data_IF_087506352436
#
_entry.id   IF_087506352436
#
_cell.length_a   1.000
_cell.length_b   1.000
_cell.length_c   1.000
_cell.angle_alpha   90.00
_cell.angle_beta   90.00
_cell.angle_gamma   90.00
#
_symmetry.space_group_name_H-M   'P 1'
#
loop_
_entity.id
_entity.type
_entity.pdbx_description
1 polymer ?
#
# COMPACT_ATOMS: atom_id res chain seq x y z
N UNK A 1 17.88 -5.23 -5.02
CA UNK A 1 16.46 -4.83 -4.67
C UNK A 1 15.56 -5.67 -4.67
N UNK A 2 15.34 -6.73 -5.83
CA UNK A 2 14.30 -6.96 -5.95
C UNK A 2 13.93 -8.04 -5.08
N UNK A 3 14.76 -8.68 -4.13
CA UNK A 3 14.70 -9.79 -2.74
C UNK A 3 14.64 -9.09 -1.93
N UNK A 4 14.54 -8.29 -2.00
CA UNK A 4 14.08 -7.50 -0.73
C UNK A 4 12.46 -6.53 -0.49
N UNK A 5 12.42 -6.26 -2.05
CA UNK A 5 10.92 -5.61 -2.25
C UNK A 5 10.26 -7.07 -2.37
N UNK A 6 10.56 -8.85 -2.58
CA UNK A 6 9.53 -9.88 -2.92
C UNK A 6 9.47 -10.07 -1.27
N UNK A 7 10.51 -9.84 -0.55
CA UNK A 7 10.47 -10.01 0.78
C UNK A 7 9.87 -9.06 2.20
N UNK A 8 9.44 -7.76 1.24
CA UNK A 8 8.56 -6.68 2.35
C UNK A 8 7.34 -7.50 1.76
N UNK A 9 6.94 -7.63 0.88
CA UNK A 9 5.49 -8.32 0.31
C UNK A 9 4.88 -9.57 0.89
N UNK A 10 5.96 -10.58 1.18
CA UNK A 10 5.65 -11.88 2.04
C UNK A 10 5.55 -11.28 3.19
N UNK A 11 6.44 -10.63 4.19
CA UNK A 11 6.13 -10.40 5.18
C UNK A 11 4.63 -9.58 6.07
N UNK A 12 4.44 -8.71 4.75
CA UNK A 12 2.65 -7.52 5.17
C UNK A 12 2.17 -9.07 4.51
N UNK A 13 2.07 -9.77 3.72
CA UNK A 13 1.11 -10.87 3.44
C UNK A 13 1.09 -12.35 4.25
N UNK A 14 2.17 -12.38 4.78
CA UNK A 14 1.90 -13.77 5.82
C UNK A 14 1.57 -12.99 7.25
N UNK A 15 1.90 -12.18 7.42
CA UNK A 15 1.56 -10.77 9.50
C UNK A 15 0.07 -10.10 9.87
N UNK A 16 -0.42 -10.55 8.40
CA UNK A 16 -1.71 -9.47 8.33
C UNK A 16 -2.86 -10.37 7.99
N UNK A 17 -3.21 -11.05 8.88
CA UNK A 17 -4.80 -11.84 8.90
C UNK A 17 -5.88 -10.97 8.17
N UNK A 18 -6.27 -11.68 7.21
CA UNK A 18 -7.24 -11.26 5.97
C UNK A 18 -6.89 -10.98 4.61
N UNK A 19 -5.27 -10.52 4.99
CA UNK A 19 -5.14 -10.14 3.67
C UNK A 19 -4.86 -11.06 1.70
N UNK A 20 -5.96 -10.21 1.40
CA UNK A 20 -6.10 -10.82 0.11
C UNK A 20 -5.04 -10.83 -1.01
N UNK A 21 -4.24 -9.58 -1.02
CA UNK A 21 -3.31 -9.15 -1.85
C UNK A 21 -2.49 -8.25 -1.29
N UNK A 22 -1.09 -8.22 -1.24
CA UNK A 22 -0.15 -6.77 -1.56
C UNK A 22 0.83 -6.93 -2.66
N UNK A 23 0.56 -5.71 -3.23
CA UNK A 23 1.38 -5.00 -4.45
C UNK A 23 2.30 -4.13 -4.10
N UNK A 24 3.77 -4.04 -4.34
CA UNK A 24 4.29 -2.68 -4.65
C UNK A 24 4.73 -2.27 -6.27
N UNK A 25 4.38 -1.09 -5.98
CA UNK A 25 4.28 -0.32 -7.66
C UNK A 25 5.23 0.84 -7.95
N UNK A 26 5.74 0.60 -8.83
CA UNK A 26 6.39 2.68 -9.46
C UNK A 26 5.27 3.00 -9.52
N UNK A 27 5.73 4.28 -8.38
CA UNK A 27 5.55 5.53 -9.21
C UNK A 27 5.44 6.17 -10.13
N UNK A 28 6.38 5.85 -10.84
CA UNK A 28 7.11 6.44 -12.15
C UNK A 28 6.23 6.34 -13.29
N UNK A 29 5.95 4.68 -13.45
CA UNK A 29 5.20 4.37 -14.73
C UNK A 29 4.28 3.43 -13.79
N UNK A 30 3.91 2.87 -13.07
CA UNK A 30 2.57 1.95 -12.60
C UNK A 30 3.39 1.22 -12.77
N UNK A 31 4.46 0.23 -12.81
CA UNK A 31 4.70 -0.88 -12.98
C UNK A 31 5.05 -1.50 -11.59
N UNK A 32 4.43 -3.15 -11.48
CA UNK A 32 4.40 -4.31 -10.66
C UNK A 32 6.03 -4.24 -10.64
N UNK A 33 6.18 -3.85 -9.02
CA UNK A 33 7.89 -4.18 -8.69
C UNK A 33 7.81 -5.79 -7.98
N UNK A 34 6.59 -6.11 -6.94
CA UNK A 34 6.38 -6.72 -6.29
C UNK A 34 5.02 -7.63 -6.20
N UNK A 35 5.01 -8.85 -5.99
CA UNK A 35 3.12 -8.73 -5.65
C UNK A 35 3.42 -10.26 -4.75
N UNK A 36 2.23 -10.80 -4.33
CA UNK A 36 1.69 -11.61 -3.58
C UNK A 36 0.12 -11.95 -3.16
N UNK A 37 -0.40 -12.64 -3.37
CA UNK A 37 -1.98 -12.38 -3.49
C UNK A 37 -2.31 -14.36 -3.45
N UNK A 38 -3.54 -14.35 -2.92
CA UNK A 38 -4.27 -15.36 -2.66
C UNK A 38 -4.42 -16.67 -4.24
N UNK A 39 -4.59 -17.51 -4.08
CA UNK A 39 -4.96 -18.28 -4.88
C UNK A 39 -5.86 -17.86 -6.17
N UNK A 40 -6.02 -17.70 -7.07
CA UNK A 40 -6.86 -17.21 -8.01
C UNK A 40 -7.21 -16.19 -7.87
N UNK A 41 -6.51 -14.89 -7.20
CA UNK A 41 -6.89 -13.42 -7.45
C UNK A 41 -5.70 -12.82 -8.08
N UNK A 42 -6.04 -12.30 -8.76
CA UNK A 42 -4.80 -10.95 -9.81
C UNK A 42 -5.46 -10.03 -9.98
N UNK A 43 -4.91 -9.07 -8.88
CA UNK A 43 -5.71 -7.46 -9.21
C UNK A 43 -4.11 -6.85 -9.28
N UNK A 44 -2.94 -7.22 -10.26
CA UNK A 44 -2.19 -6.02 -10.70
C UNK A 44 -2.40 -4.89 -11.74
N UNK A 45 -3.37 -5.23 -12.42
CA UNK A 45 -3.78 -3.92 -13.24
C UNK A 45 -4.56 -3.14 -12.33
N UNK A 46 -5.27 -3.32 -11.62
CA UNK A 46 -5.86 -2.76 -10.59
C UNK A 46 -4.66 -1.91 -9.96
N UNK A 47 -3.94 -3.00 -8.95
CA UNK A 47 -3.16 -1.88 -8.72
C UNK A 47 -2.21 -0.85 -9.68
N UNK A 48 -1.66 -1.12 -10.29
CA UNK A 48 -0.92 0.17 -11.38
C UNK A 48 -1.94 1.39 -11.37
N UNK A 49 -3.16 1.05 -11.55
CA UNK A 49 -4.30 2.80 -11.34
C UNK A 49 -4.17 3.07 -9.81
N UNK A 50 -3.92 2.93 -8.68
CA UNK A 50 -3.87 3.28 -7.51
C UNK A 50 -2.85 4.07 -7.39
N UNK A 51 -1.87 4.07 -8.16
CA UNK A 51 -0.89 5.81 -8.70
C UNK A 51 -1.74 6.53 -8.81
N UNK A 52 -2.69 6.68 -9.97
CA UNK A 52 -3.36 8.12 -10.09
C UNK A 52 -4.24 8.31 -8.88
N UNK A 53 -4.85 7.50 -8.28
CA UNK A 53 -5.95 7.76 -6.79
C UNK A 53 -4.92 8.44 -6.03
N UNK A 54 -3.70 7.77 -5.56
CA UNK A 54 -2.82 8.43 -4.76
C UNK A 54 -2.53 9.99 -4.67
N UNK A 55 -2.22 10.14 -6.18
CA UNK A 55 -1.90 11.37 -6.80
C UNK A 55 -2.86 12.30 -6.87
N UNK A 56 -4.28 12.04 -6.95
CA UNK A 56 -5.08 13.12 -6.77
C UNK A 56 -5.84 12.97 -5.42
N UNK A 57 -5.47 12.06 -4.19
CA UNK A 57 -6.16 12.19 -3.25
C UNK A 57 -4.82 13.33 -2.54
N UNK A 58 -3.40 13.46 -3.05
CA UNK A 58 -2.88 14.63 -2.31
C UNK A 58 -2.65 15.77 -3.02
N UNK A 59 -2.94 15.58 -3.95
CA UNK A 59 -3.61 16.84 -4.76
C UNK A 59 -4.61 17.59 -3.96
N UNK A 60 -5.76 16.80 -3.90
CA UNK A 60 -6.90 17.53 -3.20
C UNK A 60 -6.48 17.79 -1.90
N UNK A 61 -5.61 17.23 -1.05
CA UNK A 61 -5.14 17.66 0.32
C UNK A 61 -4.18 18.98 -0.01
N UNK A 62 -3.54 19.09 -0.54
CA UNK A 62 -2.66 20.41 -1.15
C UNK A 62 -3.48 21.65 -1.49
N UNK A 63 -4.87 21.13 -1.89
CA UNK A 63 -5.50 22.47 -2.43
C UNK A 63 -6.60 22.62 -1.59
N UNK A 64 -6.43 21.95 -0.24
CA UNK A 64 -7.46 22.45 1.18
C UNK A 64 -6.26 23.50 2.03
N UNK A 65 -7.68 24.76 1.62
CA UNK A 65 -7.22 26.01 2.58
C UNK A 65 -6.85 25.16 4.21
N UNK A 66 -5.41 25.71 5.15
CA UNK A 66 -5.64 25.32 6.47
C UNK A 66 -4.87 24.05 7.14
N UNK A 67 -4.39 23.33 6.21
CA UNK A 67 -4.62 22.27 5.86
C UNK A 67 -2.93 21.37 5.55
N UNK A 68 -2.17 22.42 4.69
CA UNK A 68 -0.92 22.31 3.73
C UNK A 68 0.35 22.14 4.29
N UNK A 69 0.15 22.89 5.91
CA UNK A 69 1.42 22.02 6.36
C UNK A 69 1.61 20.25 6.72
N UNK A 70 0.35 20.19 6.53
CA UNK A 70 0.46 18.27 6.87
C UNK A 70 0.77 17.53 5.31
N UNK A 71 1.08 16.00 5.40
CA UNK A 71 1.09 15.26 3.99
C UNK A 71 0.04 14.38 4.22
N UNK A 72 0.00 13.66 3.05
CA UNK A 72 -0.90 12.31 3.27
C UNK A 72 -0.13 11.21 3.37
N UNK A 73 -0.20 10.52 4.17
CA UNK A 73 0.41 9.24 4.74
C UNK A 73 -0.18 8.19 3.68
N UNK A 74 -1.43 7.38 4.32
CA UNK A 74 -2.31 6.61 3.63
C UNK A 74 -3.40 7.09 2.82
N UNK A 75 -3.96 6.10 2.22
CA UNK A 75 -5.25 6.65 1.69
C UNK A 75 -5.85 5.22 1.69
N UNK A 76 -7.62 5.24 2.54
CA UNK A 76 -8.43 4.18 2.65
C UNK A 76 -8.91 4.02 1.79
N UNK A 77 -9.29 3.11 0.87
CA UNK A 77 -10.54 2.74 -0.19
C UNK A 77 -11.76 1.56 0.63
N UNK A 78 -12.96 1.62 0.86
CA UNK A 78 -13.68 0.87 1.43
C UNK A 78 -14.57 0.34 0.37
N UNK A 79 -14.41 -0.51 0.15
CA UNK A 79 -15.56 -1.08 -1.52
C UNK A 79 -16.30 -2.33 -0.28
N UNK A 80 -17.39 -2.93 -0.81
CA UNK A 80 -17.83 -3.78 -0.46
C UNK A 80 -17.55 -5.22 0.02
N UNK A 81 -16.90 -5.36 0.62
CA UNK A 81 -16.35 -6.83 1.15
C UNK A 81 -14.77 -6.77 1.71
N UNK A 82 -14.41 -5.38 1.11
CA UNK A 82 -12.49 -4.87 1.15
C UNK A 82 -11.89 -3.78 1.66
N UNK A 83 -11.03 -3.75 1.71
CA UNK A 83 -10.68 -2.51 2.44
C UNK A 83 -9.37 -2.81 1.73
N UNK A 84 -8.72 -1.43 0.81
CA UNK A 84 -7.74 -0.90 0.31
C UNK A 84 -6.51 -0.02 1.27
N UNK A 85 -5.61 -0.40 1.54
CA UNK A 85 -4.55 0.11 1.98
C UNK A 85 -3.69 1.13 1.36
N UNK A 86 -3.31 2.25 0.76
CA UNK A 86 -2.78 2.53 -0.40
C UNK A 86 -1.57 3.67 0.45
N UNK A 87 -0.47 3.59 0.51
CA UNK A 87 0.68 4.28 0.99
C UNK A 87 2.22 4.60 -0.08
N UNK A 88 2.84 5.38 0.03
CA UNK A 88 4.27 5.75 -0.06
C UNK A 88 4.79 4.90 0.69
N UNK A 89 6.43 4.66 -0.21
CA UNK A 89 7.26 4.34 0.79
C UNK A 89 7.91 5.51 0.99
N UNK A 90 9.04 5.62 2.34
CA UNK A 90 9.98 6.64 2.36
C UNK A 90 10.41 7.48 1.36
N UNK A 91 11.12 6.43 0.67
CA UNK A 91 11.51 6.67 -0.90
C UNK A 91 10.70 8.12 -2.09
N UNK A 92 9.25 7.38 -2.20
CA UNK A 92 8.44 7.89 -2.74
C UNK A 92 8.70 7.96 -4.13
N UNK A 93 9.18 6.62 -4.08
CA UNK A 93 9.56 6.08 -6.07
C UNK A 93 8.42 4.53 -5.96
N UNK A 94 8.12 4.49 -4.83
CA UNK A 94 7.35 3.01 -4.84
C UNK A 94 6.26 3.25 -3.83
N UNK A 95 4.70 2.98 -4.16
CA UNK A 95 3.59 2.89 -3.08
C UNK A 95 3.50 1.22 -2.91
N UNK A 96 3.13 0.88 -1.97
CA UNK A 96 2.12 -0.40 -1.06
C UNK A 96 0.81 -0.19 -1.34
N UNK A 97 0.03 -1.52 -2.26
CA UNK A 97 -1.37 -1.58 -2.39
C UNK A 97 -1.70 -2.74 -1.41
N UNK A 98 -2.37 -2.49 -0.66
CA UNK A 98 -2.64 -3.99 0.48
C UNK A 98 -4.51 -4.08 0.38
N UNK A 99 -5.01 -5.19 -0.15
CA UNK A 99 -6.13 -5.25 -0.30
C UNK A 99 -6.51 -6.61 1.17
N UNK A 100 -7.47 -5.71 1.96
CA UNK A 100 -7.84 -6.72 3.15
C UNK A 100 -9.70 -7.59 2.63
N UNK A 101 -9.68 -8.03 3.31
CA UNK A 101 -11.20 -8.71 3.61
C UNK A 101 -12.33 -8.34 4.09
N UNK A 102 -13.18 -8.84 4.52
CA UNK A 102 -14.21 -8.17 5.38
C UNK A 102 -13.69 -8.99 6.52
N UNK A 103 -12.99 -9.69 7.25
CA UNK A 103 -12.58 -10.59 8.18
C UNK A 103 -11.03 -9.80 9.11
N UNK A 104 -10.73 -8.99 8.22
CA UNK A 104 -9.46 -8.16 8.78
C UNK A 104 -9.91 -7.15 9.95
N UNK A 105 -8.89 -7.21 10.84
CA UNK A 105 -9.24 -5.79 11.64
C UNK A 105 -8.20 -4.94 11.53
N UNK A 106 -8.77 -4.26 10.80
CA UNK A 106 -8.59 -3.07 10.06
C UNK A 106 -7.72 -2.29 10.39
N UNK A 107 -7.99 -1.47 11.71
CA UNK A 107 -7.27 -1.25 13.14
C UNK A 107 -5.23 -1.81 13.40
N UNK A 108 -5.88 -3.14 14.15
CA UNK A 108 -4.42 -3.74 13.75
C UNK A 108 -3.61 -3.87 12.66
N UNK A 109 -4.14 -4.16 11.33
CA UNK A 109 -3.48 -4.02 9.99
C UNK A 109 -2.95 -2.74 9.75
N UNK A 110 -3.34 -1.74 9.99
CA UNK A 110 -2.19 -0.52 10.18
C UNK A 110 -1.31 0.06 10.80
N UNK A 111 -1.51 -0.64 12.33
CA UNK A 111 -0.43 -1.26 13.40
C UNK A 111 0.86 -1.97 12.30
N UNK A 112 0.64 -3.05 12.15
CA UNK A 112 1.22 -3.92 11.85
C UNK A 112 1.55 -3.58 10.33
N UNK A 113 1.10 -2.89 9.76
CA UNK A 113 1.78 -2.52 8.56
C UNK A 113 2.96 -1.07 8.86
N UNK A 114 2.67 -0.16 9.10
CA UNK A 114 3.44 0.68 9.97
C UNK A 114 4.59 0.27 10.36
N UNK A 115 4.51 -0.73 11.24
CA UNK A 115 5.19 -1.57 11.74
C UNK A 115 6.56 -2.01 10.98
N UNK A 116 5.83 -2.92 10.19
CA UNK A 116 6.67 -3.49 9.08
C UNK A 116 7.13 -2.49 8.15
N UNK A 117 6.75 -1.69 7.76
CA UNK A 117 7.30 -0.59 6.78
C UNK A 117 8.31 0.21 7.00
N UNK A 118 8.30 0.68 8.68
CA UNK A 118 9.33 1.08 9.48
C UNK A 118 11.05 0.39 9.60
N UNK A 119 10.17 -0.73 10.09
CA UNK A 119 11.71 -1.77 9.87
C UNK A 119 12.57 -2.16 8.88
N UNK A 120 11.23 -2.45 7.35
CA UNK A 120 12.08 -2.64 5.99
C UNK A 120 12.84 -1.01 5.78
N UNK A 121 12.22 -0.47 5.91
CA UNK A 121 12.97 1.31 5.47
C UNK A 121 14.02 1.45 6.63
N UNK A 122 13.84 1.00 7.99
CA UNK A 122 15.41 1.41 8.20
C UNK A 122 16.55 0.22 7.80
N UNK A 123 16.21 -0.59 6.81
CA UNK A 123 17.12 -1.54 6.60
C UNK A 123 18.06 -1.08 5.06
N UNK A 124 16.51 -0.51 3.91
CA UNK A 124 17.38 -0.07 2.47
C UNK A 124 16.46 0.32 1.82
N UNK A 125 15.67 0.98 2.72
CA UNK A 125 14.50 1.51 1.44
C UNK A 125 15.29 3.05 1.35
#
# INVERSE_FOLDING_TARGET
MEQFLNGYVEELFSNISGTISVSLVSTLDGSILAYRARLGVDNRLASSYQVEIFRNAVLSFENTEGLTDKSVDDVCLVYEGQTHLIGLLQSRKILHHIILDDTANIGMAKLLIRKIRTEAEAKSF
#
